data_IF_057493387357
#
_entry.id   IF_057493387357
#
_cell.length_a   1.000
_cell.length_b   1.000
_cell.length_c   1.000
_cell.angle_alpha   90.00
_cell.angle_beta   90.00
_cell.angle_gamma   90.00
#
_symmetry.space_group_name_H-M   'P 1'
#
loop_
_entity.id
_entity.type
_entity.pdbx_description
1 polymer ?
#
# COMPACT_ATOMS: atom_id res chain seq x y z
N UNK A 1 -25.76 -3.49 20.32
CA UNK A 1 -24.14 -3.37 20.75
C UNK A 1 -24.13 -4.92 20.35
N UNK A 2 -22.21 -4.89 20.08
CA UNK A 2 -21.98 -6.33 19.58
C UNK A 2 -21.14 -6.37 20.98
N UNK A 3 -20.51 -7.26 21.18
CA UNK A 3 -19.93 -8.39 22.60
C UNK A 3 -18.69 -9.59 21.84
N UNK A 4 -17.86 -9.21 21.55
CA UNK A 4 -16.67 -10.34 20.92
C UNK A 4 -16.21 -10.62 22.37
N UNK A 5 -17.13 -12.55 23.17
CA UNK A 5 -16.10 -12.78 24.43
C UNK A 5 -15.46 -13.84 24.15
N UNK A 6 -14.70 -14.22 25.23
CA UNK A 6 -13.55 -15.08 25.66
C UNK A 6 -12.61 -15.21 24.15
N UNK A 7 -12.29 -14.38 23.91
CA UNK A 7 -11.15 -14.09 23.01
C UNK A 7 -9.79 -13.67 23.57
N UNK A 8 -8.45 -13.85 22.90
CA UNK A 8 -6.97 -13.28 23.10
C UNK A 8 -6.80 -11.98 22.78
N UNK A 9 -6.15 -10.63 23.47
CA UNK A 9 -5.81 -10.09 22.60
C UNK A 9 -3.89 -9.84 23.03
N UNK A 10 -3.26 -8.83 22.27
CA UNK A 10 -1.92 -8.89 22.78
C UNK A 10 -2.08 -7.54 23.83
N UNK A 11 -1.23 -8.05 25.26
CA UNK A 11 -1.19 -7.18 26.03
C UNK A 11 0.24 -7.51 26.61
N UNK A 12 1.32 -6.24 26.16
CA UNK A 12 2.92 -6.50 26.50
C UNK A 12 3.78 -7.54 26.14
N UNK A 13 3.19 -8.58 24.70
CA UNK A 13 3.98 -9.24 24.15
C UNK A 13 3.10 -10.70 24.88
N UNK A 14 2.12 -10.66 25.76
CA UNK A 14 1.58 -11.59 26.04
C UNK A 14 -0.04 -11.48 25.67
N UNK A 15 -0.76 -12.62 25.51
CA UNK A 15 -1.67 -13.29 25.07
C UNK A 15 -3.39 -13.17 26.70
N UNK A 16 -3.73 -12.27 26.84
CA UNK A 16 -4.34 -12.34 28.08
C UNK A 16 -5.94 -12.55 27.10
N UNK A 17 -6.85 -13.16 28.18
CA UNK A 17 -7.99 -13.41 28.06
C UNK A 17 -9.04 -11.91 27.92
N UNK A 18 -10.03 -11.43 27.19
CA UNK A 18 -10.44 -10.58 27.10
C UNK A 18 -12.11 -10.52 26.27
N UNK A 19 -12.68 -10.01 26.90
CA UNK A 19 -13.93 -9.04 26.02
C UNK A 19 -14.00 -7.74 25.16
N UNK A 20 -14.71 -7.95 24.10
CA UNK A 20 -14.67 -6.21 24.01
C UNK A 20 -16.08 -5.96 23.32
N UNK A 21 -16.67 -5.11 23.61
CA UNK A 21 -17.28 -4.36 23.46
C UNK A 21 -18.20 -3.51 22.95
N UNK A 22 -18.77 -3.85 21.12
CA UNK A 22 -18.81 -2.47 20.40
C UNK A 22 -20.17 -1.93 20.51
N UNK A 23 -20.16 -0.04 20.46
CA UNK A 23 -21.48 0.34 20.50
C UNK A 23 -20.85 1.48 18.83
N UNK A 24 -22.20 0.81 17.56
CA UNK A 24 -22.13 1.28 16.65
C UNK A 24 -20.75 1.28 15.81
N UNK A 25 -19.99 2.20 15.56
CA UNK A 25 -18.35 2.21 15.02
C UNK A 25 -17.61 2.24 15.92
N UNK A 26 -17.24 1.92 17.08
CA UNK A 26 -16.63 2.13 18.15
C UNK A 26 -16.34 1.07 19.06
N UNK A 27 -15.28 0.73 19.58
CA UNK A 27 -14.86 0.31 20.82
C UNK A 27 -15.53 0.71 21.96
N UNK A 28 -16.47 0.45 22.74
CA UNK A 28 -16.83 0.89 23.92
C UNK A 28 -15.91 0.61 25.23
N UNK A 29 -15.52 -0.58 25.29
CA UNK A 29 -14.97 -1.30 26.29
C UNK A 29 -13.84 -2.39 26.05
N UNK A 30 -12.61 -2.27 26.81
CA UNK A 30 -11.96 -4.08 26.41
C UNK A 30 -11.84 -4.14 28.27
N UNK A 31 -12.09 -5.49 28.43
CA UNK A 31 -12.20 -6.02 29.50
C UNK A 31 -11.81 -7.47 29.94
N UNK A 32 -11.20 -7.74 30.87
CA UNK A 32 -11.27 -9.65 30.96
C UNK A 32 -12.44 -10.43 31.54
N UNK A 33 -13.23 -9.50 31.12
CA UNK A 33 -15.02 -10.64 31.54
C UNK A 33 -15.93 -8.77 31.45
N UNK A 34 -16.82 -9.00 30.68
CA UNK A 34 -18.17 -8.14 30.26
C UNK A 34 -19.05 -8.84 30.40
N UNK A 35 -20.13 -8.56 31.49
CA UNK A 35 -21.24 -8.74 32.14
C UNK A 35 -22.52 -8.21 30.66
N UNK A 36 -23.04 -9.66 30.22
CA UNK A 36 -23.53 -9.65 28.89
C UNK A 36 -25.26 -9.69 29.56
N UNK A 37 -25.67 -9.05 30.43
CA UNK A 37 -27.13 -8.95 30.68
C UNK A 37 -28.13 -7.80 30.34
N UNK A 38 -27.25 -7.47 29.79
CA UNK A 38 -27.99 -5.93 29.11
C UNK A 38 -28.88 -6.52 27.89
N UNK A 39 -30.31 -6.52 27.88
CA UNK A 39 -30.89 -7.19 26.48
C UNK A 39 -30.41 -6.23 25.35
N UNK A 40 -30.55 -7.16 24.21
CA UNK A 40 -29.89 -6.67 22.91
C UNK A 40 -28.68 -6.35 22.51
N UNK A 41 -27.80 -7.23 23.22
CA UNK A 41 -26.32 -7.26 22.94
C UNK A 41 -26.15 -8.76 22.27
N UNK A 42 -25.86 -8.44 20.96
CA UNK A 42 -25.29 -9.70 20.01
C UNK A 42 -23.98 -9.63 20.30
N UNK A 43 -23.67 -11.33 20.72
CA UNK A 43 -22.57 -11.78 21.39
C UNK A 43 -22.03 -12.89 19.91
N UNK A 44 -20.77 -12.51 19.78
CA UNK A 44 -19.61 -13.34 18.81
C UNK A 44 -18.57 -14.05 19.81
N UNK A 45 -18.99 -15.16 19.86
CA UNK A 45 -17.86 -16.25 20.65
C UNK A 45 -16.89 -16.37 20.20
N UNK A 46 -15.39 -16.36 20.15
CA UNK A 46 -14.05 -15.88 19.75
C UNK A 46 -13.31 -17.71 20.02
N UNK A 47 -14.18 -17.58 20.57
CA UNK A 47 -13.58 -19.45 21.05
C UNK A 47 -12.41 -19.99 21.66
N UNK A 48 -11.82 -18.78 22.45
CA UNK A 48 -10.30 -18.94 22.73
C UNK A 48 -9.56 -18.50 22.00
N UNK A 49 -9.94 -17.60 20.54
CA UNK A 49 -8.86 -17.15 19.18
C UNK A 49 -8.41 -15.26 19.55
N UNK A 50 -7.46 -15.37 18.63
CA UNK A 50 -6.68 -14.27 19.16
C UNK A 50 -7.85 -13.34 18.27
N UNK A 51 -8.02 -12.38 18.83
CA UNK A 51 -8.26 -10.67 18.54
C UNK A 51 -7.72 -9.86 18.00
N UNK A 52 -7.49 -9.51 17.00
CA UNK A 52 -6.44 -8.68 16.37
C UNK A 52 -7.08 -7.03 16.31
N UNK A 53 -6.00 -6.03 16.26
CA UNK A 53 -6.73 -4.67 15.45
C UNK A 53 -6.58 -5.20 13.79
N UNK A 54 -7.45 -4.52 13.14
CA UNK A 54 -7.60 -5.25 11.88
C UNK A 54 -6.74 -4.35 10.87
N UNK A 55 -6.29 -5.56 10.25
CA UNK A 55 -4.76 -4.76 9.12
C UNK A 55 -5.05 -3.89 8.50
N UNK A 56 -3.79 -3.12 8.13
CA UNK A 56 -3.74 -2.01 7.20
C UNK A 56 -3.15 -2.23 6.12
N UNK A 57 -3.45 -2.45 4.64
CA UNK A 57 -2.82 -2.85 3.52
C UNK A 57 -2.26 -1.62 2.74
N UNK A 58 -0.92 -0.97 2.61
CA UNK A 58 -1.13 0.13 1.70
C UNK A 58 -1.14 -0.03 0.41
N UNK A 59 -0.92 -0.92 -0.38
CA UNK A 59 -0.31 -1.66 -1.27
C UNK A 59 -1.33 -2.39 -2.01
N UNK A 60 -2.34 -1.71 -2.80
CA UNK A 60 -3.40 -3.42 -3.74
C UNK A 60 -3.68 -2.73 -4.57
N UNK A 61 -4.34 -3.73 -5.73
CA UNK A 61 -4.67 -3.74 -6.86
C UNK A 61 -6.05 -4.35 -6.91
N UNK A 62 -6.93 -2.90 -6.89
CA UNK A 62 -8.52 -3.41 -7.03
C UNK A 62 -8.90 -3.75 -8.18
N UNK A 63 -8.13 -3.36 -9.73
CA UNK A 63 -8.29 -3.42 -11.06
C UNK A 63 -10.19 -2.97 -11.25
N UNK A 64 -10.51 -2.51 -10.82
CA UNK A 64 -11.82 -1.07 -11.27
C UNK A 64 -11.39 0.18 -10.46
N UNK A 65 -11.75 0.70 -11.77
CA UNK A 65 -12.40 0.88 -13.11
C UNK A 65 -11.47 0.20 -14.15
N UNK A 66 -12.23 -0.28 -14.84
CA UNK A 66 -10.85 -0.56 -16.05
C UNK A 66 -10.56 -2.48 -16.71
N UNK A 67 -10.29 -2.55 -15.49
CA UNK A 67 -10.02 -4.49 -15.51
C UNK A 67 -10.82 -5.06 -14.63
N UNK A 68 -11.58 -5.16 -14.94
CA UNK A 68 -13.11 -5.82 -13.56
C UNK A 68 -13.05 -7.21 -13.86
N UNK A 69 -12.48 -7.42 -15.19
CA UNK A 69 -12.13 -9.35 -15.51
C UNK A 69 -11.56 -9.66 -14.54
N UNK A 70 -10.28 -8.84 -14.03
CA UNK A 70 -9.31 -9.59 -13.20
C UNK A 70 -9.26 -9.55 -11.72
N UNK A 71 -10.75 -8.22 -11.12
CA UNK A 71 -10.52 -8.28 -9.87
C UNK A 71 -11.39 -6.89 -10.12
N UNK A 72 -13.33 -7.14 -9.29
CA UNK A 72 -13.49 -5.28 -8.48
C UNK A 72 -13.43 -5.53 -6.99
N UNK A 73 -13.66 -4.03 -7.10
CA UNK A 73 -13.87 -3.33 -5.35
C UNK A 73 -14.52 -4.07 -4.67
N UNK A 74 -15.53 -5.52 -5.05
CA UNK A 74 -16.73 -5.87 -3.96
C UNK A 74 -15.49 -6.96 -4.06
N UNK A 75 -14.93 -7.93 -4.78
CA UNK A 75 -14.38 -8.88 -4.48
C UNK A 75 -13.06 -8.52 -4.20
N UNK A 76 -12.17 -7.46 -4.30
CA UNK A 76 -11.03 -7.24 -4.00
C UNK A 76 -11.16 -6.99 -2.49
N UNK A 77 -12.35 -6.42 -1.76
CA UNK A 77 -12.38 -6.29 -0.45
C UNK A 77 -13.06 -6.91 0.21
N UNK A 78 -13.89 -7.70 -0.26
CA UNK A 78 -14.34 -8.99 0.22
C UNK A 78 -13.04 -9.95 0.52
N UNK A 79 -12.12 -10.26 -0.75
CA UNK A 79 -10.78 -11.06 -0.69
C UNK A 79 -10.07 -10.15 0.85
N UNK A 80 -9.64 -8.97 1.01
CA UNK A 80 -8.74 -8.52 2.00
C UNK A 80 -9.72 -8.27 3.24
N UNK A 81 -11.14 -8.40 3.55
CA UNK A 81 -11.53 -8.64 4.94
C UNK A 81 -11.22 -10.51 5.25
N UNK A 82 -11.06 -11.08 4.19
CA UNK A 82 -10.94 -12.55 4.47
C UNK A 82 -9.55 -12.91 5.13
N UNK A 83 -8.79 -11.71 4.56
CA UNK A 83 -7.45 -12.18 5.20
C UNK A 83 -7.05 -11.38 6.30
N UNK A 84 -8.19 -10.62 6.85
CA UNK A 84 -8.28 -9.71 8.11
C UNK A 84 -8.04 -8.65 8.04
N UNK A 85 -7.74 -8.18 6.83
CA UNK A 85 -7.20 -6.14 6.76
C UNK A 85 -9.02 -5.70 6.65
N UNK A 86 -8.45 -4.37 6.97
CA UNK A 86 -9.90 -3.77 7.55
C UNK A 86 -9.59 -2.51 6.34
N UNK A 87 -8.72 -2.18 6.29
CA UNK A 87 -8.10 -0.54 5.74
C UNK A 87 -7.52 -1.30 4.38
N UNK A 88 -7.75 -0.45 3.12
CA UNK A 88 -6.33 -0.91 2.04
C UNK A 88 -6.24 0.02 1.69
N UNK A 89 -5.41 0.40 0.55
CA UNK A 89 -4.90 1.45 -0.07
C UNK A 89 -4.77 0.39 -1.66
N UNK A 90 -5.87 1.65 -2.61
CA UNK A 90 -5.36 0.64 -3.82
C UNK A 90 -4.57 1.93 -4.74
N UNK A 91 -3.74 1.32 -5.86
CA UNK A 91 -3.15 2.16 -6.84
C UNK A 91 -3.90 2.47 -7.80
N UNK A 92 -3.11 3.83 -8.45
CA UNK A 92 -3.91 4.48 -9.17
C UNK A 92 -3.74 4.15 -10.41
N UNK A 93 -3.19 3.08 -11.28
CA UNK A 93 -2.95 1.82 -12.41
C UNK A 93 -4.12 1.35 -12.85
N UNK A 94 -5.50 2.48 -12.80
CA UNK A 94 -6.49 2.12 -13.49
C UNK A 94 -6.95 3.17 -14.38
N UNK A 95 -8.59 2.43 -15.13
CA UNK A 95 -9.07 3.18 -16.46
C UNK A 95 -10.55 3.59 -15.79
N UNK A 96 -10.57 4.88 -15.76
CA UNK A 96 -9.30 5.96 -15.72
C UNK A 96 -8.76 6.04 -14.76
N UNK A 97 -7.57 6.71 -14.64
CA UNK A 97 -6.61 6.86 -13.48
C UNK A 97 -7.24 8.41 -12.62
N UNK A 98 -7.01 7.76 -11.17
CA UNK A 98 -7.26 8.83 -10.32
C UNK A 98 -6.66 10.15 -10.10
N UNK A 99 -6.35 10.87 -11.32
CA UNK A 99 -5.91 11.55 -11.54
C UNK A 99 -6.30 13.47 -12.01
N UNK A 100 -7.74 13.22 -11.85
CA UNK A 100 -8.27 14.55 -11.75
C UNK A 100 -9.65 14.47 -10.99
N UNK A 101 -9.83 15.50 -10.36
CA UNK A 101 -11.20 15.61 -9.27
C UNK A 101 -12.09 14.48 -9.53
N UNK A 102 -12.50 14.83 -11.08
CA UNK A 102 -13.91 13.96 -11.44
C UNK A 102 -13.29 12.73 -11.69
N UNK A 103 -12.45 12.11 -11.85
CA UNK A 103 -12.15 10.69 -11.58
C UNK A 103 -12.29 9.89 -10.05
N UNK A 104 -11.27 10.86 -9.46
CA UNK A 104 -11.47 10.44 -7.61
C UNK A 104 -12.90 10.51 -7.02
N UNK A 105 -13.75 11.31 -7.74
CA UNK A 105 -14.90 11.49 -7.34
C UNK A 105 -15.94 10.40 -7.22
N UNK A 106 -15.81 9.65 -9.02
CA UNK A 106 -16.60 9.00 -9.82
C UNK A 106 -15.61 7.28 -8.90
N UNK A 107 -14.58 7.18 -8.63
CA UNK A 107 -14.05 6.24 -8.01
C UNK A 107 -14.69 5.93 -6.28
N UNK A 108 -14.55 7.30 -5.59
CA UNK A 108 -15.45 7.14 -4.45
C UNK A 108 -16.38 6.91 -4.24
N UNK A 109 -17.63 7.15 -5.28
CA UNK A 109 -18.67 6.75 -5.26
C UNK A 109 -18.72 5.44 -5.76
N UNK A 110 -18.06 4.77 -6.27
CA UNK A 110 -18.18 3.00 -6.74
C UNK A 110 -17.07 2.35 -5.39
N UNK A 111 -16.43 3.10 -4.76
CA UNK A 111 -16.00 2.53 -3.70
C UNK A 111 -16.98 2.53 -2.34
N UNK A 112 -18.29 4.01 -2.22
CA UNK A 112 -19.33 3.59 -1.12
C UNK A 112 -20.21 2.77 -1.38
N UNK A 113 -20.25 2.17 -3.11
CA UNK A 113 -21.29 1.51 -3.60
C UNK A 113 -20.87 0.21 -3.20
N UNK A 114 -19.82 -0.27 -3.15
CA UNK A 114 -19.16 -1.47 -3.00
C UNK A 114 -18.11 -2.31 -2.09
N UNK A 115 -17.65 -1.16 -1.59
CA UNK A 115 -16.84 -1.77 -1.12
C UNK A 115 -17.21 -2.42 0.86
N UNK A 116 -16.26 -3.51 0.78
CA UNK A 116 -16.53 -4.01 1.78
C UNK A 116 -16.08 -3.86 3.51
N UNK A 117 -14.77 -3.20 2.81
CA UNK A 117 -14.17 -2.54 4.13
C UNK A 117 -13.73 -1.50 3.67
N UNK A 118 -12.88 -0.30 4.58
CA UNK A 118 -12.61 0.98 4.35
C UNK A 118 -10.99 0.81 2.87
N UNK A 119 -11.61 1.60 1.93
CA UNK A 119 -10.49 2.24 0.87
C UNK A 119 -10.25 3.34 0.97
N UNK A 120 -8.72 3.62 0.72
CA UNK A 120 -8.15 5.05 0.75
C UNK A 120 -7.76 4.87 -0.22
N UNK A 121 -8.24 5.90 -1.78
CA UNK A 121 -7.45 5.60 -2.45
C UNK A 121 -6.35 7.02 -3.27
N UNK A 122 -4.87 6.14 -3.71
CA UNK A 122 -4.16 6.86 -4.54
C UNK A 122 -4.50 7.81 -5.22
N UNK A 123 -3.69 9.03 -5.43
CA UNK A 123 -3.65 9.36 -6.98
C UNK A 123 -2.76 9.10 -7.44
N UNK A 124 -2.78 9.44 -9.14
CA UNK A 124 -1.49 9.69 -9.88
C UNK A 124 -0.60 10.60 -9.45
N UNK A 125 0.76 10.89 -9.68
CA UNK A 125 1.42 12.39 -9.65
C UNK A 125 1.50 12.73 -10.63
N UNK A 126 1.26 12.02 -12.05
CA UNK A 126 1.09 12.41 -13.27
C UNK A 126 -0.07 11.94 -13.79
N UNK A 127 -0.72 12.85 -14.81
CA UNK A 127 -1.93 12.88 -15.92
C UNK A 127 -1.82 11.24 -16.34
N UNK A 128 -2.54 10.44 -16.24
CA UNK A 128 -2.45 9.30 -17.18
C UNK A 128 -1.23 8.59 -17.24
N UNK A 129 -0.77 8.86 -15.57
CA UNK A 129 0.50 8.40 -15.18
C UNK A 129 1.14 8.59 -16.35
N UNK A 130 1.35 9.50 -17.63
CA UNK A 130 2.44 9.33 -18.59
C UNK A 130 3.37 10.28 -17.99
N UNK A 131 3.73 10.73 -17.03
CA UNK A 131 5.16 10.67 -16.71
C UNK A 131 5.54 12.58 -17.32
N UNK A 132 4.15 13.34 -18.08
CA UNK A 132 4.57 14.56 -18.76
C UNK A 132 4.11 15.48 -18.20
N UNK A 133 2.75 15.53 -17.33
CA UNK A 133 2.24 16.37 -16.67
C UNK A 133 2.02 16.21 -15.17
N UNK A 134 2.10 17.35 -14.11
CA UNK A 134 1.89 17.02 -13.03
C UNK A 134 0.32 17.30 -12.92
N UNK A 135 -0.33 16.49 -11.69
CA UNK A 135 -1.79 16.84 -11.19
C UNK A 135 -2.02 17.98 -10.39
N UNK A 136 -3.29 18.26 -10.19
CA UNK A 136 -3.41 18.86 -9.09
C UNK A 136 -3.21 18.39 -7.72
N UNK A 137 -2.45 18.54 -7.10
CA UNK A 137 -2.03 17.84 -5.42
C UNK A 137 -3.47 18.68 -4.57
N UNK A 138 -3.61 19.43 -4.87
CA UNK A 138 -3.78 20.71 -3.88
C UNK A 138 -5.63 20.15 -3.96
N UNK A 139 -5.92 20.07 -5.19
CA UNK A 139 -7.60 19.51 -5.38
C UNK A 139 -7.66 18.39 -5.31
N UNK A 140 -6.91 17.23 -5.38
CA UNK A 140 -7.14 16.00 -5.07
C UNK A 140 -6.65 15.63 -3.27
N UNK A 141 -5.64 16.39 -2.70
CA UNK A 141 -5.62 16.07 -1.87
C UNK A 141 -7.11 16.54 -0.83
N UNK A 142 -7.42 17.62 -1.47
CA UNK A 142 -9.01 18.35 -1.15
C UNK A 142 -10.21 16.71 -0.93
N UNK A 143 -9.93 15.89 -1.91
CA UNK A 143 -10.99 15.18 -2.32
C UNK A 143 -10.61 13.97 -1.48
N UNK A 144 -9.08 13.50 -0.60
CA UNK A 144 -8.99 13.02 0.76
C UNK A 144 -8.47 11.94 -0.17
N UNK A 145 -7.83 11.45 -1.60
CA UNK A 145 -6.57 10.77 -1.47
C UNK A 145 -5.79 10.29 -0.48
N UNK A 146 -5.10 9.23 -0.33
CA UNK A 146 -4.76 8.88 0.62
C UNK A 146 -3.08 9.28 0.44
N UNK A 147 -2.67 9.16 -0.83
CA UNK A 147 -0.89 9.67 -1.39
C UNK A 147 -1.31 9.63 -3.05
N UNK A 148 0.36 10.13 -3.19
CA UNK A 148 0.57 10.38 -4.27
C UNK A 148 1.74 8.97 -5.40
N UNK A 149 1.26 8.18 -6.03
CA UNK A 149 1.93 7.50 -6.91
C UNK A 149 2.00 7.21 -8.57
N UNK A 150 2.80 7.32 -9.43
CA UNK A 150 3.01 6.37 -10.37
C UNK A 150 3.30 5.01 -10.60
N UNK A 151 2.07 4.16 -9.80
CA UNK A 151 2.55 2.87 -10.01
C UNK A 151 2.71 2.09 -11.27
N UNK A 152 3.63 0.89 -11.48
CA UNK A 152 3.81 0.50 -12.61
C UNK A 152 4.55 1.06 -13.87
N UNK A 153 5.05 2.54 -13.84
CA UNK A 153 5.79 2.74 -14.76
C UNK A 153 7.18 4.05 -14.55
N UNK A 154 7.14 4.36 -12.97
CA UNK A 154 8.03 5.04 -12.20
C UNK A 154 8.13 6.77 -12.80
N UNK A 155 8.44 7.67 -12.04
CA UNK A 155 8.65 8.63 -12.57
C UNK A 155 10.20 8.94 -12.78
N UNK A 156 10.49 8.95 -14.07
CA UNK A 156 12.17 8.96 -14.98
C UNK A 156 13.03 10.09 -14.70
N UNK A 157 11.45 11.38 -14.84
CA UNK A 157 13.19 12.34 -14.88
C UNK A 157 12.93 13.09 -13.35
N UNK A 158 14.17 13.38 -12.94
CA UNK A 158 14.17 13.65 -11.67
C UNK A 158 13.93 15.18 -11.43
N UNK A 159 13.56 16.10 -12.55
CA UNK A 159 12.87 17.29 -12.16
C UNK A 159 10.74 17.29 -11.90
N UNK A 160 10.83 16.23 -12.55
CA UNK A 160 9.37 16.17 -12.73
C UNK A 160 9.18 15.26 -11.09
N UNK A 161 9.89 14.46 -10.75
CA UNK A 161 9.72 13.77 -9.14
C UNK A 161 10.13 14.82 -7.84
N UNK A 162 11.27 15.62 -8.11
CA UNK A 162 11.29 16.80 -7.62
C UNK A 162 10.08 18.04 -7.47
N UNK A 163 9.87 18.00 -8.63
CA UNK A 163 8.51 19.25 -8.56
C UNK A 163 7.62 18.40 -7.63
N UNK A 164 7.07 17.14 -8.16
CA UNK A 164 6.36 16.44 -7.61
C UNK A 164 5.61 16.18 -6.06
N UNK A 165 7.35 15.89 -4.96
CA UNK A 165 7.34 16.17 -3.74
C UNK A 165 7.48 17.57 -3.34
N UNK A 166 8.11 18.92 -4.29
CA UNK A 166 7.40 19.81 -3.68
C UNK A 166 5.87 20.48 -3.19
N UNK A 167 5.43 19.68 -4.41
CA UNK A 167 3.61 19.67 -4.42
C UNK A 167 2.81 19.09 -3.34
N UNK A 168 3.91 17.88 -3.22
CA UNK A 168 3.12 17.13 -1.74
C UNK A 168 3.43 16.90 -0.17
N UNK A 169 4.45 17.71 -0.03
CA UNK A 169 5.13 18.65 0.91
C UNK A 169 4.29 19.70 1.02
N UNK A 170 3.53 20.64 0.64
CA UNK A 170 2.56 21.64 0.63
C UNK A 170 1.59 21.23 0.51
N UNK A 171 0.81 19.89 0.41
CA UNK A 171 -0.11 19.56 1.19
C UNK A 171 -0.32 18.38 1.95
N UNK A 172 0.87 18.11 2.76
CA UNK A 172 1.28 17.26 3.34
C UNK A 172 0.88 15.72 3.78
N UNK A 173 1.29 15.23 2.12
CA UNK A 173 0.69 14.03 1.88
C UNK A 173 2.31 13.43 1.26
N UNK A 174 2.30 12.22 1.16
CA UNK A 174 3.75 11.33 1.02
C UNK A 174 3.07 10.86 -0.69
N UNK A 175 5.07 11.18 -1.20
CA UNK A 175 4.85 10.54 -2.43
C UNK A 175 5.39 8.88 -2.05
N UNK A 176 4.71 8.52 -2.78
CA UNK A 176 5.19 6.74 -2.88
C UNK A 176 4.98 6.17 -4.26
N UNK A 177 6.50 5.70 -4.47
CA UNK A 177 6.93 5.19 -5.42
C UNK A 177 7.33 3.40 -6.00
N UNK A 178 6.89 3.23 -6.92
CA UNK A 178 7.75 2.15 -7.42
C UNK A 178 9.11 2.91 -7.85
N UNK A 179 9.76 2.09 -7.46
CA UNK A 179 11.49 2.31 -7.79
C UNK A 179 11.55 1.70 -8.85
N UNK A 180 11.65 2.10 -10.69
CA UNK A 180 12.53 1.06 -11.46
C UNK A 180 12.77 2.12 -12.69
N UNK A 181 13.92 2.08 -13.11
CA UNK A 181 14.76 3.06 -13.87
C UNK A 181 14.32 2.18 -15.28
N UNK A 182 13.37 3.06 -16.25
CA UNK A 182 13.03 2.04 -17.36
C UNK A 182 14.33 2.02 -18.34
N UNK A 183 14.97 2.67 -18.06
CA UNK A 183 16.78 2.29 -19.28
C UNK A 183 17.55 0.63 -18.33
N UNK A 184 16.83 0.08 -17.42
CA UNK A 184 17.74 -1.05 -16.95
C UNK A 184 16.82 -1.98 -16.69
N UNK A 185 15.42 -1.97 -16.89
CA UNK A 185 14.78 -2.86 -17.34
C UNK A 185 15.12 -4.10 -18.62
N UNK A 186 15.85 -3.90 -19.52
CA UNK A 186 16.39 -4.46 -20.28
C UNK A 186 15.47 -5.54 -21.14
N UNK A 187 14.37 -5.81 -20.85
CA UNK A 187 12.82 -6.29 -21.31
C UNK A 187 12.66 -7.44 -20.31
N UNK A 188 13.29 -7.26 -18.89
CA UNK A 188 13.28 -8.79 -18.65
C UNK A 188 12.35 -8.82 -17.32
N UNK A 189 11.85 -10.28 -17.48
CA UNK A 189 10.73 -10.89 -16.43
C UNK A 189 10.43 -11.17 -15.20
N UNK A 190 11.92 -11.54 -14.74
CA UNK A 190 12.68 -11.71 -13.34
C UNK A 190 13.94 -11.24 -12.71
N UNK A 191 14.15 -11.52 -11.73
CA UNK A 191 15.54 -11.13 -11.10
C UNK A 191 16.56 -11.59 -12.26
N UNK A 192 17.37 -10.73 -12.18
CA UNK A 192 19.08 -11.19 -13.47
C UNK A 192 19.64 -11.87 -12.51
N UNK A 193 19.87 -12.91 -12.28
CA UNK A 193 20.55 -14.09 -11.37
C UNK A 193 20.69 -15.21 -11.91
N UNK A 194 21.23 -16.11 -11.25
CA UNK A 194 21.47 -17.42 -11.62
C UNK A 194 20.34 -18.40 -12.66
N UNK A 195 19.51 -18.09 -11.78
CA UNK A 195 18.39 -18.73 -12.18
C UNK A 195 17.88 -18.20 -13.43
N UNK A 196 17.57 -16.92 -13.96
CA UNK A 196 17.09 -16.17 -15.22
C UNK A 196 18.43 -16.52 -16.52
N UNK A 197 19.64 -17.51 -15.42
CA UNK A 197 20.32 -17.64 -16.55
C UNK A 197 19.86 -19.75 -17.05
N UNK A 198 19.69 -19.55 -15.78
CA UNK A 198 19.27 -21.34 -15.99
C UNK A 198 17.97 -21.97 -17.28
N UNK A 199 16.98 -21.02 -16.98
CA UNK A 199 15.97 -20.99 -17.49
C UNK A 199 15.48 -20.25 -18.95
N UNK A 200 16.70 -19.07 -19.05
CA UNK A 200 17.20 -18.72 -20.50
C UNK A 200 16.01 -17.19 -20.56
N UNK A 201 15.48 -16.91 -19.05
CA UNK A 201 14.43 -15.64 -19.37
C UNK A 201 15.70 -14.42 -19.18
N UNK A 202 14.78 -13.75 -20.11
CA UNK A 202 15.78 -12.11 -19.68
C UNK A 202 15.59 -11.66 -17.98
N UNK A 203 16.47 -11.26 -17.30
CA UNK A 203 16.49 -10.62 -16.34
C UNK A 203 16.56 -9.29 -16.31
N UNK A 204 16.17 -8.56 -14.79
CA UNK A 204 16.04 -7.12 -14.52
C UNK A 204 17.02 -7.21 -13.26
N UNK A 205 18.27 -5.78 -13.32
CA UNK A 205 19.05 -6.00 -12.21
C UNK A 205 19.04 -5.53 -11.14
N UNK A 206 19.17 -6.00 -9.70
CA UNK A 206 19.14 -5.06 -8.58
C UNK A 206 19.11 -3.49 -9.27
N UNK A 207 20.04 -3.08 -9.51
CA UNK A 207 20.38 -1.43 -10.22
C UNK A 207 19.19 -0.98 -10.62
N UNK A 208 17.98 -1.50 -11.26
CA UNK A 208 16.98 -0.81 -11.62
C UNK A 208 16.39 0.02 -10.86
N UNK A 209 16.23 -0.64 -9.89
CA UNK A 209 15.20 -0.55 -8.30
C UNK A 209 16.16 0.49 -7.64
N UNK A 210 17.35 0.36 -7.55
CA UNK A 210 18.16 0.87 -5.78
C UNK A 210 18.37 2.06 -6.37
N UNK A 211 18.84 2.35 -7.86
CA UNK A 211 19.77 4.05 -8.59
C UNK A 211 18.03 5.21 -8.01
N UNK A 212 17.11 4.66 -8.74
CA UNK A 212 15.37 5.49 -8.20
C UNK A 212 15.51 5.51 -7.13
N UNK A 213 15.86 5.03 -5.92
CA UNK A 213 15.76 5.16 -4.41
C UNK A 213 16.62 5.98 -3.89
N UNK A 214 17.96 5.75 -4.95
CA UNK A 214 19.13 6.60 -4.40
C UNK A 214 18.90 8.09 -4.78
N UNK A 215 18.39 8.26 -6.06
CA UNK A 215 17.98 9.56 -6.81
C UNK A 215 16.73 10.21 -5.45
N UNK A 216 15.52 9.66 -5.21
CA UNK A 216 14.29 9.86 -4.67
C UNK A 216 14.55 10.43 -3.15
N UNK A 217 15.38 9.52 -2.15
CA UNK A 217 15.95 9.66 -1.01
C UNK A 217 16.36 11.48 -1.18
N UNK A 218 17.17 12.31 -1.81
CA UNK A 218 18.16 13.14 -1.75
C UNK A 218 17.17 14.06 -2.12
N UNK A 219 15.93 13.88 -3.25
CA UNK A 219 15.15 14.81 -3.80
C UNK A 219 13.90 14.75 -2.63
N UNK A 220 13.65 14.39 -1.59
CA UNK A 220 12.96 14.21 -0.65
C UNK A 220 13.39 15.44 0.46
N UNK A 221 14.74 14.79 0.83
CA UNK A 221 15.80 15.86 1.51
C UNK A 221 15.65 17.13 1.38
N UNK A 222 15.72 17.65 -0.05
CA UNK A 222 15.80 19.05 -0.46
C UNK A 222 14.47 19.67 -0.75
N UNK A 223 13.42 18.32 -0.50
CA UNK A 223 11.63 19.51 -0.39
C UNK A 223 11.07 19.20 0.93
N UNK A 224 12.12 18.20 1.73
CA UNK A 224 10.83 18.15 3.05
C UNK A 224 9.84 17.08 2.92
N UNK A 225 9.71 16.39 1.81
CA UNK A 225 8.66 15.35 1.48
C UNK A 225 8.99 14.35 2.53
N UNK A 226 8.49 13.86 2.64
CA UNK A 226 7.38 12.04 3.11
C UNK A 226 7.36 11.34 1.75
N UNK A 227 8.66 10.58 1.85
CA UNK A 227 9.07 9.99 0.81
C UNK A 227 8.88 8.11 1.25
N UNK A 228 7.75 7.38 0.63
CA UNK A 228 7.54 5.85 0.55
C UNK A 228 8.02 5.38 -1.14
N UNK A 229 8.84 3.75 -0.21
CA UNK A 229 9.49 3.21 -1.06
C UNK A 229 8.73 1.71 -1.04
N UNK A 230 8.10 1.27 -2.42
CA UNK A 230 6.83 0.35 -2.58
C UNK A 230 8.15 -1.12 -2.43
N UNK A 231 7.45 -1.99 -2.32
CA UNK A 231 8.05 -3.63 -2.26
C UNK A 231 9.46 -3.24 -2.51
N UNK A 232 9.95 -3.29 -1.12
CA UNK A 232 11.90 -3.54 -1.40
C UNK A 232 12.24 -4.48 -1.70
N UNK A 233 13.25 -5.08 -2.86
CA UNK A 233 13.43 -6.43 -3.42
C UNK A 233 15.17 -6.56 -3.14
N UNK A 234 16.01 -5.37 -2.92
CA UNK A 234 17.39 -5.29 -3.12
C UNK A 234 18.19 -5.39 -1.54
N UNK A 235 19.15 -5.79 -1.74
CA UNK A 235 20.06 -5.46 -0.58
C UNK A 235 20.34 -4.16 -0.51
N UNK A 236 21.03 -3.62 -1.93
CA UNK A 236 21.27 -2.08 -2.13
C UNK A 236 20.25 -1.21 -1.45
N UNK A 237 19.21 -1.36 -2.24
CA UNK A 237 18.42 -0.59 -1.92
C UNK A 237 17.68 -0.90 -0.30
N UNK A 238 17.72 -1.99 0.84
CA UNK A 238 17.45 -1.19 1.92
C UNK A 238 19.13 -0.74 2.41
N UNK A 239 20.22 -0.83 1.72
CA UNK A 239 21.50 -0.03 2.20
C UNK A 239 21.33 1.09 1.84
N UNK A 240 20.18 2.06 0.88
CA UNK A 240 20.12 3.40 0.37
C UNK A 240 19.17 3.88 1.61
N UNK A 241 18.02 2.87 1.97
CA UNK A 241 16.57 3.69 2.63
C UNK A 241 17.71 3.92 4.19
N UNK A 242 18.30 2.84 4.94
CA UNK A 242 19.31 2.98 6.06
C UNK A 242 19.94 4.42 6.37
N UNK A 243 20.87 4.02 5.07
CA UNK A 243 21.81 5.32 5.04
C UNK A 243 20.92 6.92 4.90
N UNK A 244 19.76 7.22 4.52
CA UNK A 244 19.14 7.73 4.34
C UNK A 244 18.24 8.60 5.43
N UNK A 245 17.84 7.31 6.15
CA UNK A 245 16.77 7.49 7.32
C UNK A 245 17.91 7.61 8.74
N UNK A 246 19.81 6.82 8.62
CA UNK A 246 20.39 7.78 9.24
C UNK A 246 20.52 9.09 8.95
N UNK A 247 20.77 9.83 7.93
CA UNK A 247 20.55 11.39 8.00
C UNK A 247 19.40 12.02 8.13
N UNK A 248 18.52 11.62 8.27
CA UNK A 248 17.27 12.27 9.20
C UNK A 248 16.39 12.88 7.59
N UNK A 249 16.61 11.82 6.31
CA UNK A 249 15.76 11.75 5.46
C UNK A 249 14.10 11.47 6.06
N UNK A 250 13.02 11.87 5.73
CA UNK A 250 11.89 11.21 6.05
C UNK A 250 11.29 9.90 5.19
N UNK A 251 12.33 9.31 4.74
CA UNK A 251 12.45 8.05 4.31
C UNK A 251 11.43 6.72 4.69
N UNK A 252 10.31 6.75 4.36
CA UNK A 252 10.04 4.88 4.82
C UNK A 252 9.97 4.00 3.48
N UNK A 253 9.80 2.89 4.19
CA UNK A 253 9.55 1.50 2.82
C UNK A 253 8.90 0.58 3.66
N UNK A 254 8.29 -0.54 2.46
CA UNK A 254 7.56 -1.54 2.84
C UNK A 254 8.04 -2.47 2.13
N UNK A 255 8.14 -4.38 2.77
CA UNK A 255 8.43 -4.96 1.91
C UNK A 255 6.92 -6.32 1.43
N UNK A 256 6.78 -7.01 0.94
CA UNK A 256 5.81 -8.02 0.29
C UNK A 256 6.01 -9.21 1.32
N UNK A 257 5.05 -10.13 1.75
CA UNK A 257 5.48 -11.52 1.98
C UNK A 257 6.18 -12.33 1.25
N UNK A 258 5.53 -12.04 -0.21
CA UNK A 258 6.41 -12.82 -1.38
C UNK A 258 7.94 -12.95 -1.06
N UNK A 259 8.24 -11.39 -0.99
CA UNK A 259 9.68 -10.95 -0.83
C UNK A 259 10.25 -11.40 0.44
N UNK A 260 9.56 -11.65 1.54
CA UNK A 260 10.13 -12.13 2.82
C UNK A 260 10.70 -13.58 2.80
N UNK A 261 9.52 -14.28 1.89
CA UNK A 261 9.13 -16.14 2.05
C UNK A 261 10.32 -16.63 0.94
N UNK A 262 10.19 -16.00 -0.34
CA UNK A 262 10.47 -16.41 -1.77
C UNK A 262 11.78 -16.10 -2.04
N UNK A 263 12.80 -16.68 -3.19
CA UNK A 263 13.80 -16.07 -3.93
C UNK A 263 13.70 -16.38 -5.34
N UNK A 264 14.71 -15.96 -5.54
CA UNK A 264 14.85 -16.54 -7.46
C UNK A 264 14.71 -18.30 -7.51
N UNK A 265 14.93 -19.06 -6.13
CA UNK A 265 15.40 -20.61 -6.28
C UNK A 265 13.97 -21.06 -6.20
N UNK A 266 12.99 -20.37 -5.70
CA UNK A 266 11.39 -21.17 -5.98
C UNK A 266 10.64 -20.99 -7.11
N UNK A 267 11.42 -20.31 -8.33
CA UNK A 267 10.88 -20.33 -9.33
C UNK A 267 11.35 -21.69 -10.19
N UNK A 268 10.09 -22.51 -10.58
CA UNK A 268 10.33 -24.25 -11.31
C UNK A 268 10.23 -24.19 -12.29
N UNK A 269 10.13 -23.23 -13.28
CA UNK A 269 10.33 -23.38 -14.49
C UNK A 269 9.99 -21.97 -15.10
N UNK A 270 9.53 -21.97 -16.30
CA UNK A 270 9.79 -21.09 -17.63
C UNK A 270 7.97 -20.77 -18.88
N UNK A 271 7.33 -21.82 -17.64
CA UNK A 271 5.71 -21.92 -18.43
C UNK A 271 4.91 -21.12 -18.31
#
# INVERSE_FOLDING_TARGET
MKLIKNGKIIKNGKLKNTDILIDGKRIKTISSKIDSSSDNIEVIDAKGNLIAPGFVDVHVHLREPGGEHKETIETGTKAAARGGFTTICPMPNTRPVPDSVENVRALREKIKDSAQIRVLPYASITTRQAGKELVDFKALADEGVFAFTDDGVGVQQASMMYAAMKQAAKVKKPIVAHCEDNSLIYGGAMHKGKRSEELGIPGIPNVCESVQIARDVLLAEATGCHYHVCHVSTKESVRVIRDAKKAGIHVTAEVTPHHLLLTENDVPGDD
#
